data_IF_276005277415
#
_entry.id   IF_276005277415
#
_cell.length_a   1.000
_cell.length_b   1.000
_cell.length_c   1.000
_cell.angle_alpha   90.00
_cell.angle_beta   90.00
_cell.angle_gamma   90.00
#
_symmetry.space_group_name_H-M   'P 1'
#
loop_
_entity.id
_entity.type
_entity.pdbx_description
1 polymer ?
#
# COMPACT_ATOMS: atom_id res chain seq x y z
N UNK A 1 -5.97 16.50 -61.11
CA UNK A 1 -4.71 16.18 -61.09
C UNK A 1 -4.45 14.78 -60.00
N UNK A 2 -4.12 13.66 -60.55
CA UNK A 2 -3.53 12.82 -59.77
C UNK A 2 -2.33 13.07 -59.35
N UNK A 3 -1.19 12.87 -57.98
CA UNK A 3 -0.41 11.91 -58.05
C UNK A 3 -0.41 11.08 -57.17
N UNK A 4 0.05 9.64 -57.31
CA UNK A 4 -0.23 8.65 -55.93
C UNK A 4 1.51 8.13 -56.03
N UNK A 5 2.45 8.03 -54.97
CA UNK A 5 3.25 7.27 -54.66
C UNK A 5 3.10 6.57 -53.23
N UNK A 6 3.08 5.84 -52.29
CA UNK A 6 3.63 4.40 -52.69
C UNK A 6 4.01 3.85 -52.46
N UNK A 7 4.55 2.75 -51.56
CA UNK A 7 5.79 2.17 -51.57
C UNK A 7 6.32 2.48 -50.31
N UNK A 8 6.75 1.33 -48.69
CA UNK A 8 7.30 -0.28 -48.75
C UNK A 8 7.00 -0.65 -47.71
N UNK A 9 6.44 -2.03 -47.55
CA UNK A 9 6.12 -2.83 -46.34
C UNK A 9 7.49 -3.69 -46.43
N UNK A 10 8.10 -4.27 -44.97
CA UNK A 10 8.79 -5.00 -45.14
C UNK A 10 9.11 -5.93 -44.12
N UNK A 11 8.14 -7.31 -43.46
CA UNK A 11 8.43 -8.20 -44.00
C UNK A 11 9.23 -9.05 -42.47
N UNK A 12 8.11 -9.36 -41.69
CA UNK A 12 7.82 -10.68 -40.55
C UNK A 12 9.59 -11.86 -40.67
N UNK A 13 9.74 -11.63 -39.60
CA UNK A 13 10.73 -12.94 -39.84
C UNK A 13 10.45 -14.07 -38.36
N UNK A 14 9.29 -14.82 -38.30
CA UNK A 14 8.77 -15.84 -37.48
C UNK A 14 10.08 -16.73 -37.41
N UNK A 15 11.04 -17.37 -36.42
CA UNK A 15 11.55 -18.91 -36.47
C UNK A 15 11.25 -19.18 -35.61
N UNK A 16 9.89 -20.29 -35.86
CA UNK A 16 9.86 -21.73 -35.28
C UNK A 16 10.98 -22.86 -35.35
N UNK A 17 12.10 -22.88 -34.53
CA UNK A 17 12.94 -24.39 -34.41
C UNK A 17 12.49 -25.16 -32.87
N UNK A 18 11.38 -26.02 -32.93
CA UNK A 18 12.10 -27.17 -31.75
C UNK A 18 13.12 -27.95 -31.35
N UNK A 19 13.40 -27.95 -30.04
CA UNK A 19 13.93 -29.90 -30.02
C UNK A 19 13.06 -30.00 -28.76
N UNK A 20 13.26 -31.13 -28.76
CA UNK A 20 12.39 -31.78 -27.74
C UNK A 20 13.99 -33.23 -27.18
N UNK A 21 14.00 -33.43 -26.06
CA UNK A 21 14.65 -34.29 -25.57
C UNK A 21 14.60 -34.91 -23.67
N UNK A 22 13.85 -35.97 -24.25
CA UNK A 22 13.69 -36.92 -22.47
C UNK A 22 14.89 -37.06 -21.71
N UNK A 23 15.16 -37.04 -20.38
CA UNK A 23 15.80 -37.97 -19.53
C UNK A 23 15.43 -38.47 -18.61
N UNK A 24 14.38 -39.18 -18.05
CA UNK A 24 14.09 -39.64 -16.66
C UNK A 24 15.42 -40.04 -16.29
N UNK A 25 15.38 -40.65 -14.87
CA UNK A 25 15.90 -41.72 -13.91
C UNK A 25 15.12 -40.72 -12.42
N UNK A 26 14.55 -41.83 -11.25
CA UNK A 26 14.23 -42.64 -10.59
C UNK A 26 15.48 -43.09 -9.64
N UNK A 27 15.26 -43.41 -8.37
CA UNK A 27 16.21 -44.21 -7.81
C UNK A 27 16.32 -43.76 -5.87
N UNK A 28 15.37 -43.84 -4.94
CA UNK A 28 15.20 -44.96 -4.01
C UNK A 28 16.40 -44.83 -3.29
N UNK A 29 16.08 -45.37 -1.93
CA UNK A 29 16.51 -45.76 -0.17
C UNK A 29 16.44 -44.64 0.19
N UNK A 30 15.62 -45.07 1.65
CA UNK A 30 15.08 -46.57 2.29
C UNK A 30 16.23 -46.51 3.63
N UNK A 31 14.75 -46.73 4.47
CA UNK A 31 15.34 -47.09 5.95
C UNK A 31 16.01 -46.05 7.20
N UNK A 32 15.53 -45.74 8.16
CA UNK A 32 14.13 -46.24 9.48
C UNK A 32 15.89 -47.60 10.36
N UNK A 33 16.04 -46.44 11.46
CA UNK A 33 15.76 -47.97 12.70
C UNK A 33 16.08 -46.80 13.91
N UNK A 34 15.58 -46.70 14.86
CA UNK A 34 15.59 -47.19 16.35
C UNK A 34 16.49 -46.65 17.22
N UNK A 35 15.93 -45.41 18.18
CA UNK A 35 15.40 -45.50 19.60
C UNK A 35 16.59 -46.59 20.74
N UNK A 36 16.92 -46.19 22.06
CA UNK A 36 15.97 -45.51 22.86
C UNK A 36 16.64 -44.74 24.48
N UNK A 37 16.22 -44.27 24.82
CA UNK A 37 16.10 -43.86 26.28
C UNK A 37 15.64 -42.73 26.86
N UNK A 38 14.17 -42.78 27.27
CA UNK A 38 13.79 -43.83 28.64
C UNK A 38 13.66 -42.78 29.89
N UNK A 39 12.61 -41.76 29.80
CA UNK A 39 12.11 -41.24 30.74
C UNK A 39 10.58 -40.84 31.16
N UNK A 40 10.19 -42.00 31.49
CA UNK A 40 8.59 -41.92 32.89
C UNK A 40 7.60 -41.30 32.35
N UNK A 41 6.79 -42.10 32.15
CA UNK A 41 5.43 -41.34 32.37
C UNK A 41 5.10 -41.67 32.85
N UNK A 42 4.36 -39.89 33.37
CA UNK A 42 2.97 -40.00 34.86
C UNK A 42 1.45 -39.23 34.21
N UNK A 43 1.03 -40.62 34.13
CA UNK A 43 -0.68 -40.25 33.61
C UNK A 43 -1.40 -39.22 34.97
N UNK A 44 -2.60 -39.13 33.97
CA UNK A 44 -2.86 -37.66 34.42
C UNK A 44 -4.26 -37.27 35.54
N UNK A 45 -3.82 -37.24 36.48
CA UNK A 45 -5.60 -37.11 37.65
C UNK A 45 -4.99 -35.47 38.33
N UNK A 46 -5.65 -34.65 38.16
CA UNK A 46 -6.17 -33.53 38.62
C UNK A 46 -4.93 -32.27 38.02
N UNK A 47 -5.41 -31.58 37.57
CA UNK A 47 -5.08 -30.01 37.01
C UNK A 47 -6.17 -29.72 36.65
N UNK A 48 -6.39 -28.28 37.54
CA UNK A 48 -7.82 -27.42 37.98
C UNK A 48 -7.42 -26.53 36.38
N UNK A 49 -8.18 -25.95 36.19
CA UNK A 49 -8.49 -25.46 34.94
C UNK A 49 -8.13 -23.78 35.10
N UNK A 50 -7.82 -23.32 35.91
CA UNK A 50 -7.12 -22.37 36.56
C UNK A 50 -5.90 -21.72 36.11
N UNK A 51 -5.13 -22.21 35.44
CA UNK A 51 -3.90 -21.78 35.38
C UNK A 51 -3.61 -21.87 33.25
N UNK A 52 -4.76 -21.51 33.01
CA UNK A 52 -4.66 -20.90 31.58
C UNK A 52 -4.49 -19.92 30.96
N UNK A 53 -4.03 -18.51 32.11
CA UNK A 53 -3.68 -17.23 32.30
C UNK A 53 -3.09 -16.26 33.24
N UNK A 54 -2.26 -17.20 33.05
CA UNK A 54 -0.65 -16.29 33.52
C UNK A 54 -0.15 -15.00 32.43
N UNK A 55 -0.69 -14.32 32.05
CA UNK A 55 -0.49 -13.48 31.46
C UNK A 55 1.42 -12.84 31.75
N UNK A 56 2.31 -13.19 30.89
CA UNK A 56 3.85 -12.54 31.21
C UNK A 56 4.03 -11.47 31.43
N UNK A 57 4.68 -11.13 32.92
CA UNK A 57 4.77 -9.52 33.28
C UNK A 57 5.57 -8.92 32.27
N UNK A 58 4.73 -7.83 31.71
CA UNK A 58 5.53 -6.89 30.93
C UNK A 58 6.07 -5.72 31.71
N UNK A 59 7.23 -5.93 31.85
CA UNK A 59 8.41 -4.75 32.66
C UNK A 59 8.11 -3.84 32.10
N UNK A 60 7.21 -2.47 32.96
CA UNK A 60 7.30 -1.23 33.32
C UNK A 60 8.23 -0.11 32.38
N UNK A 61 9.02 -0.56 31.03
CA UNK A 61 10.16 0.41 31.08
C UNK A 61 9.36 0.27 29.36
N UNK A 62 9.22 0.90 28.64
CA UNK A 62 9.02 1.03 27.14
C UNK A 62 9.96 2.00 26.54
N UNK A 63 10.97 1.39 25.65
CA UNK A 63 12.02 2.17 25.34
C UNK A 63 11.45 3.86 25.23
N UNK A 64 11.44 4.90 25.70
CA UNK A 64 11.62 6.63 25.16
C UNK A 64 12.26 6.55 23.61
N UNK A 65 11.57 6.26 22.67
CA UNK A 65 12.05 7.33 21.38
C UNK A 65 11.84 8.57 21.52
N UNK A 66 12.54 8.99 21.64
CA UNK A 66 12.60 10.64 22.00
C UNK A 66 12.91 11.03 20.72
N UNK A 67 11.80 11.25 20.51
CA UNK A 67 11.78 12.25 18.75
C UNK A 67 11.48 13.47 18.81
N UNK A 68 12.39 14.32 18.54
CA UNK A 68 12.23 15.81 18.82
C UNK A 68 11.98 15.87 17.35
N UNK A 69 10.32 15.59 16.80
CA UNK A 69 9.92 15.95 15.46
C UNK A 69 9.34 17.21 15.22
N UNK A 70 9.42 18.19 16.50
CA UNK A 70 8.55 19.13 15.74
C UNK A 70 8.87 20.74 15.06
N UNK A 71 10.22 20.81 15.48
CA UNK A 71 11.37 21.70 14.86
C UNK A 71 12.17 21.65 13.77
N UNK A 72 12.27 20.03 12.92
CA UNK A 72 12.65 19.68 11.99
C UNK A 72 12.22 19.73 10.64
N UNK A 73 10.99 20.14 10.51
CA UNK A 73 10.05 19.60 9.37
C UNK A 73 9.98 20.69 8.52
N UNK A 74 10.80 22.03 8.42
CA UNK A 74 10.45 22.62 6.98
C UNK A 74 11.69 23.43 6.93
N UNK A 75 13.05 22.59 6.89
CA UNK A 75 14.17 23.41 6.07
C UNK A 75 14.09 22.00 4.97
N UNK A 76 14.20 22.23 3.84
CA UNK A 76 14.33 21.41 2.61
C UNK A 76 16.08 20.71 3.46
N UNK A 77 16.54 19.20 2.63
CA UNK A 77 17.59 18.61 3.36
C UNK A 77 18.83 19.57 2.42
N UNK A 78 19.61 18.94 2.32
CA UNK A 78 20.89 19.36 1.86
C UNK A 78 20.62 19.29 -0.11
N UNK A 79 20.06 18.12 0.06
CA UNK A 79 19.53 17.77 -2.08
C UNK A 79 18.27 18.87 -2.00
N UNK A 80 17.85 19.60 -1.68
CA UNK A 80 16.83 20.20 -1.63
C UNK A 80 15.30 20.24 -1.49
N UNK A 81 14.93 19.05 -0.60
CA UNK A 81 13.27 17.98 -0.53
C UNK A 81 13.32 18.35 0.94
N UNK A 82 11.90 18.91 1.07
CA UNK A 82 11.29 19.01 2.68
C UNK A 82 11.11 17.41 3.06
N UNK A 83 11.43 16.87 4.18
CA UNK A 83 10.89 15.85 4.85
C UNK A 83 9.28 16.15 5.11
N UNK A 84 8.47 15.49 4.28
CA UNK A 84 6.67 15.57 4.46
C UNK A 84 6.40 14.47 5.19
N UNK A 85 5.73 14.74 6.03
CA UNK A 85 4.70 13.93 7.13
C UNK A 85 3.25 13.84 6.70
N UNK A 86 2.31 12.96 6.69
CA UNK A 86 1.38 12.71 5.57
C UNK A 86 0.36 13.17 6.94
N UNK A 87 0.71 14.19 7.78
CA UNK A 87 -0.43 15.10 8.56
C UNK A 87 -0.24 16.04 7.95
N UNK A 88 0.93 16.74 7.42
CA UNK A 88 0.69 17.96 6.40
C UNK A 88 0.44 17.87 5.14
N UNK A 89 -0.06 16.93 4.71
CA UNK A 89 -1.13 16.68 3.56
C UNK A 89 -2.45 17.73 3.76
N UNK A 90 -2.60 17.43 4.81
CA UNK A 90 -4.09 17.72 5.53
C UNK A 90 -4.07 19.25 5.76
N UNK A 91 -5.08 20.30 4.84
CA UNK A 91 -5.39 21.77 5.32
C UNK A 91 -5.20 21.83 6.89
N UNK A 92 -4.79 23.00 7.56
CA UNK A 92 -4.63 22.50 8.77
C UNK A 92 -6.17 23.86 9.20
N UNK A 93 -7.01 24.06 8.56
CA UNK A 93 -8.23 24.31 8.68
C UNK A 93 -9.61 23.22 8.59
N UNK A 94 -9.33 22.04 8.39
CA UNK A 94 -9.92 21.17 7.59
C UNK A 94 -9.85 19.22 9.21
N UNK A 95 -11.11 19.22 8.80
CA UNK A 95 -11.27 18.34 9.68
C UNK A 95 -12.03 17.25 9.28
N UNK A 96 -12.23 16.01 9.02
CA UNK A 96 -12.70 14.72 8.71
C UNK A 96 -13.91 14.43 9.41
N UNK A 97 -13.69 14.61 10.86
CA UNK A 97 -14.35 13.97 11.53
C UNK A 97 -16.30 14.38 11.32
N UNK A 98 -16.38 15.70 11.63
CA UNK A 98 -17.73 16.23 10.85
C UNK A 98 -18.65 15.46 10.51
N UNK A 99 -17.83 15.41 9.01
CA UNK A 99 -18.43 14.83 7.35
C UNK A 99 -18.75 13.57 7.53
N UNK A 100 -17.80 12.83 8.36
CA UNK A 100 -18.44 11.35 8.49
C UNK A 100 -19.63 11.02 9.51
N UNK A 101 -19.38 12.31 10.55
CA UNK A 101 -20.30 12.12 11.51
C UNK A 101 -21.64 12.34 10.92
N UNK A 102 -22.32 13.13 9.92
CA UNK A 102 -23.39 13.53 9.07
C UNK A 102 -23.81 11.64 8.17
N UNK A 103 -23.11 10.74 8.63
CA UNK A 103 -23.66 9.64 7.84
C UNK A 103 -24.14 9.00 9.24
N UNK A 104 -23.91 9.50 10.38
CA UNK A 104 -24.68 8.60 11.57
C UNK A 104 -24.63 7.23 11.77
N UNK A 105 -23.42 7.08 11.57
CA UNK A 105 -22.84 5.42 11.06
C UNK A 105 -23.17 4.72 12.29
N UNK A 106 -23.15 5.42 13.46
CA UNK A 106 -23.24 4.99 15.08
C UNK A 106 -24.76 4.22 15.44
N UNK A 107 -25.65 5.09 14.32
CA UNK A 107 -27.63 4.94 14.84
C UNK A 107 -27.48 3.21 13.41
N UNK A 108 -26.66 2.67 13.19
CA UNK A 108 -26.49 2.14 12.22
C UNK A 108 -25.95 0.70 13.11
N UNK A 109 -26.18 -0.60 12.75
CA UNK A 109 -25.76 -1.61 13.46
C UNK A 109 -24.65 -2.69 12.22
N UNK A 110 -23.94 -1.89 11.60
CA UNK A 110 -23.00 -1.94 10.43
C UNK A 110 -22.32 -3.31 10.71
N UNK A 111 -21.88 -3.97 11.83
CA UNK A 111 -21.31 -5.07 12.31
C UNK A 111 -22.87 -6.61 11.68
N UNK A 112 -23.69 -6.24 11.60
CA UNK A 112 -24.60 -6.91 11.59
C UNK A 112 -25.02 -7.15 9.78
N UNK A 113 -24.69 -6.16 9.28
CA UNK A 113 -25.10 -5.71 8.00
C UNK A 113 -24.29 -6.73 7.20
N UNK A 114 -24.71 -7.50 6.27
CA UNK A 114 -23.65 -8.06 4.86
C UNK A 114 -23.39 -7.16 4.14
N UNK A 115 -22.16 -7.51 3.42
CA UNK A 115 -21.67 -6.57 1.99
C UNK A 115 -22.51 -6.23 1.03
N UNK A 116 -23.55 -7.71 1.29
CA UNK A 116 -24.57 -7.18 0.07
C UNK A 116 -25.35 -6.74 0.17
N UNK A 117 -25.93 -6.49 1.86
CA UNK A 117 -27.13 -5.38 2.09
C UNK A 117 -27.16 -3.91 1.34
N UNK A 118 -28.20 -3.62 0.56
CA UNK A 118 -28.04 -2.44 0.03
C UNK A 118 -27.86 -1.25 1.03
N UNK A 119 -27.95 -1.49 2.35
CA UNK A 119 -27.92 -0.68 3.25
C UNK A 119 -26.52 -0.24 3.21
N UNK A 120 -25.53 -1.18 3.57
CA UNK A 120 -24.17 -0.89 3.86
C UNK A 120 -23.23 -0.92 2.54
N UNK A 121 -24.03 -1.09 1.52
CA UNK A 121 -23.85 -0.84 -0.17
C UNK A 121 -24.26 1.45 -0.07
N UNK A 122 -25.35 1.12 0.51
CA UNK A 122 -25.20 2.80 0.59
C UNK A 122 -24.58 3.68 1.23
N UNK A 123 -24.24 3.94 2.63
CA UNK A 123 -23.35 4.23 3.51
C UNK A 123 -22.03 4.03 3.12
N UNK A 124 -21.54 2.88 2.30
CA UNK A 124 -20.01 2.83 1.75
C UNK A 124 -19.75 3.77 0.87
N UNK A 125 -21.01 3.70 -0.46
CA UNK A 125 -21.06 4.36 -1.39
C UNK A 125 -20.69 6.13 -0.53
N UNK A 126 -21.93 6.76 0.22
CA UNK A 126 -21.64 7.56 0.65
C UNK A 126 -20.06 8.40 1.54
N UNK A 127 -19.89 7.06 2.23
CA UNK A 127 -18.28 7.11 2.96
C UNK A 127 -17.18 7.48 2.11
N UNK A 128 -17.35 6.34 1.06
CA UNK A 128 -16.14 7.06 -0.02
C UNK A 128 -16.29 8.19 -0.71
N UNK A 129 -17.83 9.08 -1.11
CA UNK A 129 -17.69 10.71 -1.40
C UNK A 129 -17.01 11.12 -0.98
N UNK A 130 -17.70 11.70 0.31
CA UNK A 130 -17.25 12.25 1.48
C UNK A 130 -15.53 12.02 1.09
N UNK A 131 -15.15 11.18 1.24
CA UNK A 131 -13.20 10.63 1.38
C UNK A 131 -12.73 11.59 0.23
N UNK A 132 -13.56 11.22 -1.15
CA UNK A 132 -12.90 11.73 -2.26
C UNK A 132 -13.20 13.60 -2.65
N UNK A 133 -13.99 13.86 -1.69
CA UNK A 133 -14.37 15.27 -1.76
C UNK A 133 -13.50 16.39 -0.75
N UNK A 134 -12.67 15.73 0.20
CA UNK A 134 -11.89 16.57 0.94
C UNK A 134 -10.95 17.19 0.53
N UNK A 135 -10.99 18.50 1.40
CA UNK A 135 -9.61 19.27 0.68
C UNK A 135 -8.12 19.22 0.51
N UNK A 136 -7.58 19.31 -0.54
CA UNK A 136 -6.04 19.38 -1.16
C UNK A 136 -5.37 20.17 0.00
N UNK A 137 -4.39 20.56 0.15
CA UNK A 137 -3.36 21.97 0.83
C UNK A 137 -2.88 22.32 -0.35
N UNK A 138 -3.64 23.93 -0.78
CA UNK A 138 -2.56 24.54 -1.64
C UNK A 138 -1.58 24.46 -1.44
N UNK A 139 -1.00 24.49 -0.68
CA UNK A 139 0.37 25.27 0.08
C UNK A 139 1.72 24.34 -0.71
N UNK A 140 1.16 23.03 -0.71
CA UNK A 140 1.75 22.07 -1.57
C UNK A 140 2.12 22.17 -2.98
N UNK A 141 2.01 23.05 -3.62
CA UNK A 141 1.74 22.97 -4.88
C UNK A 141 2.81 23.74 -5.35
N UNK A 142 4.00 22.85 -6.16
CA UNK A 142 5.52 22.64 -6.41
C UNK A 142 6.14 22.67 -5.04
N UNK A 143 6.16 22.23 -4.04
CA UNK A 143 7.10 22.16 -3.01
C UNK A 143 7.82 20.75 -3.72
N UNK A 144 9.10 20.26 -3.38
CA UNK A 144 10.03 19.37 -3.47
C UNK A 144 9.93 18.91 -2.07
N UNK A 145 9.50 17.68 -2.04
CA UNK A 145 9.47 16.84 -0.76
C UNK A 145 9.89 15.56 -0.91
N UNK A 146 10.17 15.13 0.18
CA UNK A 146 10.29 13.22 0.51
C UNK A 146 8.88 12.90 1.42
N UNK A 147 8.11 11.78 0.54
CA UNK A 147 7.09 11.56 1.49
C UNK A 147 7.37 9.93 1.76
N UNK A 148 7.22 9.31 2.73
CA UNK A 148 7.32 7.54 3.08
C UNK A 148 5.96 6.96 2.67
N UNK A 149 5.69 5.97 2.25
CA UNK A 149 4.34 5.19 2.06
C UNK A 149 4.50 4.06 1.70
N UNK A 150 3.57 3.51 1.09
CA UNK A 150 3.28 2.00 0.44
C UNK A 150 3.03 2.18 -1.00
N UNK A 151 3.44 1.36 -1.85
CA UNK A 151 2.88 1.37 -2.95
C UNK A 151 1.78 0.65 -3.97
N UNK A 152 0.17 1.27 -4.02
CA UNK A 152 -0.56 0.48 -4.95
C UNK A 152 -0.14 0.43 -6.40
N UNK A 153 0.25 -0.51 -7.33
CA UNK A 153 0.71 -0.30 -8.63
C UNK A 153 -0.49 -0.26 -9.15
N UNK A 154 -0.54 0.83 -10.37
CA UNK A 154 -1.44 1.26 -11.39
C UNK A 154 -0.69 0.80 -12.63
N UNK A 155 0.36 0.89 -13.12
CA UNK A 155 1.15 0.65 -14.39
C UNK A 155 1.91 -0.34 -13.90
N UNK A 156 2.27 -1.51 -14.27
CA UNK A 156 3.17 -2.36 -14.20
C UNK A 156 3.89 -3.36 -15.33
N UNK A 157 5.17 -4.09 -15.32
CA UNK A 157 5.40 -5.29 -16.18
C UNK A 157 6.56 -5.89 -15.11
N UNK A 158 5.68 -7.00 -14.99
CA UNK A 158 6.30 -7.79 -13.77
C UNK A 158 6.21 -7.42 -12.40
N UNK A 159 7.16 -6.80 -11.98
CA UNK A 159 7.52 -6.37 -10.29
C UNK A 159 8.24 -5.29 -10.77
N UNK A 160 8.35 -4.16 -12.03
CA UNK A 160 8.49 -3.37 -12.29
C UNK A 160 7.40 -2.46 -12.26
N UNK A 161 7.41 -1.20 -10.94
CA UNK A 161 6.46 -0.57 -10.92
C UNK A 161 6.56 1.02 -11.83
N UNK A 162 5.46 1.50 -12.72
CA UNK A 162 5.64 2.70 -13.28
C UNK A 162 4.74 3.80 -12.69
N UNK A 163 3.63 3.55 -12.75
CA UNK A 163 2.55 4.66 -12.02
C UNK A 163 2.21 4.00 -10.27
N UNK A 164 1.81 4.30 -9.14
CA UNK A 164 1.26 3.77 -8.50
C UNK A 164 0.14 4.53 -7.49
N UNK A 165 -0.63 4.48 -6.68
CA UNK A 165 -0.94 5.45 -5.67
C UNK A 165 -0.04 5.42 -4.24
N UNK A 166 0.76 6.41 -3.85
CA UNK A 166 1.32 6.08 -2.46
C UNK A 166 0.51 6.80 -1.73
N UNK A 167 -0.15 5.54 -0.58
CA UNK A 167 -0.78 5.86 0.30
C UNK A 167 -0.30 5.40 1.63
N UNK A 168 -0.80 5.81 3.39
CA UNK A 168 -0.09 6.40 4.28
C UNK A 168 0.34 4.69 5.07
N UNK A 169 -0.89 3.78 4.78
CA UNK A 169 -0.69 2.75 5.24
C UNK A 169 -0.74 1.48 4.54
N UNK A 170 -0.18 0.43 4.88
CA UNK A 170 -0.22 -1.24 4.27
C UNK A 170 -2.16 -1.83 3.94
N UNK A 171 -2.38 -2.07 2.81
CA UNK A 171 -3.69 -2.70 2.83
C UNK A 171 -4.66 -1.87 2.77
N UNK A 172 -4.30 -0.45 2.56
CA UNK A 172 -5.26 0.60 1.32
C UNK A 172 -5.64 -0.02 0.00
N UNK A 173 -7.01 0.05 0.21
CA UNK A 173 -7.73 0.35 -1.16
C UNK A 173 -8.38 -1.02 -1.04
N UNK A 174 -8.01 -2.22 -0.42
CA UNK A 174 -8.21 -3.79 -0.82
C UNK A 174 -8.79 -4.34 0.13
N UNK A 175 -9.33 -3.99 1.16
CA UNK A 175 -10.00 -4.79 2.53
C UNK A 175 -11.19 -3.30 3.20
N UNK A 176 -10.35 -2.26 3.09
CA UNK A 176 -11.27 -0.67 3.55
C UNK A 176 -11.42 -0.13 2.60
N UNK A 177 -12.21 1.02 2.84
CA UNK A 177 -12.31 2.55 1.97
C UNK A 177 -11.04 3.11 1.63
N UNK A 178 -10.95 3.45 0.28
CA UNK A 178 -9.77 4.43 -0.02
C UNK A 178 -9.40 5.28 0.91
N UNK A 179 -8.03 5.78 1.41
CA UNK A 179 -8.18 7.04 2.10
C UNK A 179 -8.70 8.41 1.57
N UNK A 180 -8.95 9.62 2.68
CA UNK A 180 -9.33 10.03 1.91
C UNK A 180 -8.48 10.64 0.97
N UNK A 181 -8.86 11.70 0.20
CA UNK A 181 -8.24 12.09 -0.95
C UNK A 181 -6.74 13.14 -1.00
N UNK A 182 -6.77 13.60 0.10
CA UNK A 182 -5.75 14.47 0.79
C UNK A 182 -4.60 13.78 1.64
N UNK A 183 -5.08 12.57 1.58
CA UNK A 183 -4.27 11.52 2.24
C UNK A 183 -3.65 10.77 1.06
N UNK A 184 -3.63 10.59 -0.24
CA UNK A 184 -3.12 9.89 -1.24
C UNK A 184 -2.19 10.64 -2.24
N UNK A 185 -1.46 10.26 -3.02
CA UNK A 185 -0.78 10.52 -4.30
C UNK A 185 -0.58 10.10 -5.19
N UNK A 186 -1.38 10.17 -6.60
CA UNK A 186 -0.76 9.60 -8.05
C UNK A 186 0.80 9.95 -8.18
N UNK A 187 1.47 8.67 -8.51
CA UNK A 187 2.90 9.10 -8.51
C UNK A 187 3.03 8.26 -10.24
N UNK A 188 3.51 8.93 -10.81
CA UNK A 188 4.30 8.47 -12.22
C UNK A 188 6.34 8.70 -11.93
N UNK A 189 6.40 7.92 -12.30
CA UNK A 189 7.83 7.37 -12.07
C UNK A 189 8.38 6.73 -13.40
N UNK A 190 8.93 7.82 -14.85
CA UNK A 190 9.22 6.85 -16.22
C UNK A 190 10.35 6.21 -15.64
N UNK A 191 11.38 5.64 -15.09
CA UNK A 191 12.18 4.56 -15.27
C UNK A 191 11.59 3.21 -14.53
N UNK A 192 10.73 3.51 -13.85
CA UNK A 192 10.21 2.71 -13.35
C UNK A 192 10.85 2.06 -11.55
N UNK A 193 10.28 1.65 -11.14
CA UNK A 193 11.27 0.80 -9.55
C UNK A 193 10.81 -0.85 -9.55
N UNK A 194 11.76 -1.62 -8.86
CA UNK A 194 11.20 -2.84 -8.46
C UNK A 194 10.36 -2.83 -7.03
N UNK A 195 9.20 -3.40 -7.29
CA UNK A 195 8.52 -3.74 -5.60
C UNK A 195 8.58 -4.74 -5.57
N UNK A 196 9.39 -5.68 -4.56
CA UNK A 196 9.11 -7.04 -4.20
C UNK A 196 7.85 -7.36 -3.94
N UNK A 197 7.53 -6.45 -2.73
CA UNK A 197 6.05 -7.24 -1.86
C UNK A 197 5.51 -5.93 -1.67
N UNK A 198 4.40 -5.64 -2.02
CA UNK A 198 3.01 -4.81 -1.57
C UNK A 198 3.19 -4.54 0.02
N UNK A 199 4.02 -4.98 0.68
CA UNK A 199 4.46 -4.52 2.07
C UNK A 199 5.48 -3.46 2.24
N UNK A 200 6.37 -3.65 1.59
CA UNK A 200 7.79 -2.49 1.69
C UNK A 200 7.45 -1.30 1.46
N UNK A 201 7.79 -0.65 2.34
CA UNK A 201 7.52 0.99 1.99
C UNK A 201 8.46 1.41 0.96
N UNK A 202 8.07 2.77 0.42
CA UNK A 202 8.53 3.54 -0.55
C UNK A 202 8.76 4.61 0.15
N UNK A 203 10.18 5.36 -0.35
CA UNK A 203 10.14 6.71 -0.43
C UNK A 203 10.00 7.78 -1.77
N UNK A 204 9.45 8.42 -2.32
CA UNK A 204 8.57 9.12 -2.83
C UNK A 204 9.58 10.76 -2.98
N UNK A 205 10.30 10.97 -4.22
CA UNK A 205 11.08 12.24 -4.25
C UNK A 205 10.82 13.40 -5.46
N UNK A 206 10.63 14.45 -5.37
CA UNK A 206 9.56 15.10 -6.51
C UNK A 206 9.08 15.94 -6.24
N UNK A 207 8.59 17.27 -7.00
CA UNK A 207 7.40 18.38 -6.68
C UNK A 207 5.80 17.86 -6.63
N UNK A 208 5.28 18.43 -5.40
CA UNK A 208 3.90 17.86 -5.65
C UNK A 208 3.39 19.11 -6.68
N UNK A 209 2.26 18.42 -7.33
CA UNK A 209 1.17 19.02 -8.17
C UNK A 209 0.04 19.01 -7.00
N UNK A 210 -1.07 19.45 -6.55
CA UNK A 210 -1.93 19.66 -6.18
C UNK A 210 -3.33 19.71 -7.45
N UNK A 211 -3.62 18.32 -7.92
CA UNK A 211 -4.36 17.86 -8.90
C UNK A 211 -5.24 16.23 -8.52
N UNK A 212 -6.56 16.68 -8.42
CA UNK A 212 -7.11 15.37 -8.71
C UNK A 212 -7.28 14.31 -9.52
N UNK A 213 -6.89 12.99 -9.16
CA UNK A 213 -6.52 11.91 -10.24
C UNK A 213 -7.43 10.61 -9.73
N UNK A 214 -8.42 10.38 -10.42
CA UNK A 214 -9.08 9.20 -10.14
C UNK A 214 -9.03 8.32 -10.59
N UNK A 215 -8.91 7.02 -9.98
CA UNK A 215 -8.49 5.93 -10.34
C UNK A 215 -9.80 4.69 -9.97
N UNK A 216 -10.16 4.38 -11.04
CA UNK A 216 -11.51 3.16 -10.90
C UNK A 216 -10.75 2.46 -9.44
N UNK A 217 -12.05 1.89 -8.83
CA UNK A 217 -11.51 0.73 -7.51
C UNK A 217 -10.57 1.00 -6.82
N UNK A 218 -9.86 2.14 -7.01
CA UNK A 218 -8.72 3.11 -5.91
C UNK A 218 -8.83 4.05 -5.10
N UNK A 219 -9.97 4.61 -5.66
CA UNK A 219 -10.09 5.97 -5.39
C UNK A 219 -9.69 7.49 -6.10
N UNK A 220 -9.52 8.06 -5.40
CA UNK A 220 -9.48 9.73 -5.63
C UNK A 220 -8.06 10.00 -5.05
N UNK A 221 -7.16 10.49 -5.54
CA UNK A 221 -5.53 10.96 -4.94
C UNK A 221 -5.92 12.55 -5.40
N UNK A 222 -6.01 13.53 -4.46
CA UNK A 222 -5.93 15.27 -4.09
C UNK A 222 -4.54 15.56 -4.89
N UNK A 223 -3.79 14.68 -4.50
CA UNK A 223 -2.18 15.00 -5.38
C UNK A 223 -1.73 14.58 -6.42
N UNK A 224 -1.04 14.68 -7.21
CA UNK A 224 0.17 14.28 -8.33
C UNK A 224 1.01 14.39 -8.31
N UNK A 225 2.50 13.55 -8.20
CA UNK A 225 3.92 13.50 -8.10
C UNK A 225 4.03 12.84 -9.87
N UNK A 226 5.17 13.58 -10.60
CA UNK A 226 6.01 12.88 -11.35
C UNK A 226 7.33 12.68 -10.20
N UNK A 227 8.14 11.62 -10.16
CA UNK A 227 8.76 11.36 -9.17
C UNK A 227 10.13 11.64 -9.66
N UNK A 228 11.05 12.68 -9.08
CA UNK A 228 12.15 13.04 -9.24
C UNK A 228 13.03 11.21 -9.25
N UNK A 229 12.84 10.57 -7.69
CA UNK A 229 13.14 9.74 -7.32
C UNK A 229 12.17 8.29 -6.62
N UNK A 230 12.58 7.19 -6.80
CA UNK A 230 11.70 6.41 -5.73
C UNK A 230 12.65 5.33 -4.98
N UNK A 231 12.86 5.01 -3.84
CA UNK A 231 13.49 4.19 -3.27
C UNK A 231 12.61 3.37 -2.13
N UNK A 232 13.20 1.98 -1.95
CA UNK A 232 12.39 1.41 -1.05
C UNK A 232 13.36 1.84 0.36
N UNK A 233 12.24 1.70 1.25
CA UNK A 233 12.27 2.12 2.49
C UNK A 233 13.84 1.48 3.55
#
# INVERSE_FOLDING_TARGET
MRVFASVTASRLTMILLSTLLLAACSGDDGASATDPTGGTATSPDELSDDELFAEPEVGTEAPQIDSPVTERSRAAGADGYVEMDWGELVPSDFSLAPQVQELDLQNYNIAELDDNDPEAQRLYAELKAILADVPSSQELQGVKARLPGFAVPIEFDGNRVYSFLLVPYFGACIHTPPPPANQMVYVEYETGFELPSLYEPVIIEGAFEVATHVEDGLGTAGYSMRADRVTLY
#
